data_IF_532048389076
#
_entry.id   IF_532048389076
#
_cell.length_a   1.000
_cell.length_b   1.000
_cell.length_c   1.000
_cell.angle_alpha   90.00
_cell.angle_beta   90.00
_cell.angle_gamma   90.00
#
_symmetry.space_group_name_H-M   'P 1'
#
loop_
_entity.id
_entity.type
_entity.pdbx_description
1 polymer ?
#
# COMPACT_ATOMS: atom_id res chain seq x y z
N UNK A 1 1.79 20.13 9.85
CA UNK A 1 1.15 21.33 9.95
C UNK A 1 1.67 21.72 11.40
N UNK A 2 2.25 20.80 12.17
CA UNK A 2 2.12 21.51 13.99
C UNK A 2 3.35 22.07 13.70
N UNK A 3 4.24 22.01 13.26
CA UNK A 3 5.51 22.82 13.15
C UNK A 3 6.05 24.20 12.67
N UNK A 4 4.96 24.51 11.26
CA UNK A 4 5.16 25.36 10.92
C UNK A 4 4.40 27.02 12.07
N UNK A 5 3.17 26.11 12.45
CA UNK A 5 2.68 26.95 13.22
C UNK A 5 2.75 27.35 14.48
N UNK A 6 3.94 26.37 15.24
CA UNK A 6 4.80 26.46 16.17
C UNK A 6 5.91 27.31 16.21
N UNK A 7 6.65 27.34 15.45
CA UNK A 7 7.80 27.97 15.06
C UNK A 7 7.59 29.52 15.46
N UNK A 8 8.43 29.75 16.04
CA UNK A 8 8.57 31.10 16.79
C UNK A 8 8.78 31.99 16.03
N UNK A 9 8.15 33.03 15.51
CA UNK A 9 8.67 34.49 14.77
C UNK A 9 10.55 34.41 14.89
N UNK A 10 10.65 34.38 15.44
CA UNK A 10 12.04 35.28 16.37
C UNK A 10 13.26 34.55 16.01
N UNK A 11 13.16 33.10 15.74
CA UNK A 11 14.05 32.09 15.11
C UNK A 11 14.94 32.72 13.48
N UNK A 12 15.97 32.23 13.38
CA UNK A 12 16.31 32.48 11.94
C UNK A 12 15.87 31.21 11.59
N UNK A 13 15.36 31.32 9.79
CA UNK A 13 15.32 30.09 9.03
C UNK A 13 17.00 29.69 8.40
N UNK A 14 17.73 30.32 8.27
CA UNK A 14 18.96 30.08 7.15
C UNK A 14 20.09 30.97 8.46
N UNK A 15 21.32 30.34 8.13
CA UNK A 15 22.41 30.73 9.04
C UNK A 15 23.02 32.13 8.06
N UNK A 16 24.34 32.94 8.35
CA UNK A 16 24.70 33.91 7.74
C UNK A 16 25.40 33.76 6.06
N UNK A 17 25.67 32.22 5.94
CA UNK A 17 25.85 31.71 4.67
C UNK A 17 25.60 30.90 4.04
N UNK A 18 23.92 30.71 4.17
CA UNK A 18 22.49 30.82 3.82
C UNK A 18 22.59 29.13 3.93
N UNK A 19 23.48 28.22 4.59
CA UNK A 19 22.92 26.73 4.98
C UNK A 19 21.48 27.18 5.78
N UNK A 20 20.93 25.60 5.27
CA UNK A 20 19.17 25.81 7.03
C UNK A 20 20.43 26.11 8.43
N UNK A 21 19.63 26.76 9.21
CA UNK A 21 19.81 26.64 10.78
C UNK A 21 18.48 26.05 11.42
N UNK A 22 19.04 25.45 11.95
CA UNK A 22 18.49 23.96 12.98
C UNK A 22 18.44 24.99 14.38
N UNK A 23 17.01 25.17 14.65
CA UNK A 23 16.36 25.86 16.04
C UNK A 23 16.84 25.09 16.61
N UNK A 24 17.83 24.23 16.95
CA UNK A 24 18.05 23.69 18.48
C UNK A 24 19.30 24.54 18.75
N UNK A 25 20.30 25.36 17.49
CA UNK A 25 21.40 25.42 17.65
C UNK A 25 21.32 27.22 18.00
N UNK A 26 19.88 27.37 17.95
CA UNK A 26 18.95 28.83 18.51
C UNK A 26 19.06 29.15 20.04
N UNK A 27 19.26 30.08 20.63
CA UNK A 27 18.79 30.33 21.85
C UNK A 27 19.12 29.46 22.46
N UNK A 28 20.27 28.91 23.09
CA UNK A 28 20.50 27.47 23.77
C UNK A 28 19.70 26.55 24.32
N UNK A 29 18.98 26.36 22.96
CA UNK A 29 18.26 25.37 22.53
C UNK A 29 16.91 25.08 23.63
N UNK A 30 16.67 26.52 23.56
CA UNK A 30 15.12 27.13 24.38
C UNK A 30 14.16 26.28 23.76
N UNK A 31 13.98 26.26 22.08
CA UNK A 31 13.15 26.00 21.33
C UNK A 31 13.21 24.24 20.84
N UNK A 32 13.81 23.80 21.28
CA UNK A 32 14.63 22.26 21.00
C UNK A 32 12.91 20.96 20.21
N UNK A 33 12.18 21.79 20.98
CA UNK A 33 10.80 20.91 20.52
C UNK A 33 10.33 21.25 19.53
N UNK A 34 10.75 22.29 18.54
CA UNK A 34 10.42 22.83 17.51
C UNK A 34 11.35 22.68 16.43
N UNK A 35 11.17 21.92 15.40
CA UNK A 35 12.51 21.72 14.19
C UNK A 35 11.92 22.76 13.19
N UNK A 36 13.01 23.42 12.62
CA UNK A 36 13.21 24.32 11.23
C UNK A 36 11.91 23.85 10.35
N UNK A 37 10.94 24.28 9.94
CA UNK A 37 9.63 23.86 8.90
C UNK A 37 10.55 23.52 7.66
N UNK A 38 11.65 24.48 7.28
CA UNK A 38 12.23 24.39 5.95
C UNK A 38 13.30 23.29 5.61
N UNK A 39 13.65 22.00 7.47
CA UNK A 39 14.47 21.12 6.58
C UNK A 39 13.24 19.92 5.75
N UNK A 40 12.07 20.40 5.72
CA UNK A 40 11.41 19.07 5.29
C UNK A 40 11.48 19.19 3.61
N UNK A 41 11.77 20.23 3.42
CA UNK A 41 11.84 20.85 1.93
C UNK A 41 12.97 20.00 1.17
N UNK A 42 13.99 19.56 2.09
CA UNK A 42 15.31 19.05 1.74
C UNK A 42 15.06 17.60 1.56
N UNK A 43 14.32 17.29 2.43
CA UNK A 43 13.95 15.83 2.87
C UNK A 43 13.54 15.16 1.31
N UNK A 44 14.32 13.90 0.85
CA UNK A 44 13.60 13.14 -0.31
C UNK A 44 12.43 12.29 0.49
N UNK A 45 11.74 12.35 -0.33
CA UNK A 45 10.37 11.22 0.14
C UNK A 45 9.77 11.05 -1.38
N UNK A 46 10.06 9.73 -1.65
CA UNK A 46 9.18 9.34 -3.11
C UNK A 46 8.72 7.95 -2.72
N UNK A 47 6.91 7.90 -3.02
CA UNK A 47 6.52 6.92 -3.11
C UNK A 47 6.22 6.83 -4.68
N UNK A 48 6.19 5.25 -4.66
CA UNK A 48 5.89 4.90 -5.96
C UNK A 48 5.37 3.28 -6.39
N UNK A 49 4.25 3.67 -6.61
CA UNK A 49 3.46 2.14 -6.68
C UNK A 49 2.88 2.20 -8.02
N UNK A 50 2.77 0.97 -8.66
CA UNK A 50 2.03 0.39 -9.71
C UNK A 50 1.32 -0.99 -9.38
N UNK A 51 0.58 -0.63 -10.30
CA UNK A 51 -0.58 -2.06 -10.15
C UNK A 51 -1.30 -2.82 -11.50
N UNK A 52 -1.17 -3.28 -11.60
CA UNK A 52 -1.58 -4.40 -12.66
C UNK A 52 -2.94 -5.09 -12.78
N UNK A 53 -4.19 -4.87 -12.83
CA UNK A 53 -5.13 -5.50 -12.97
C UNK A 53 -5.77 -5.97 -14.11
N UNK A 54 -6.04 -8.12 -14.18
CA UNK A 54 -6.02 -8.28 -15.10
C UNK A 54 -7.60 -9.52 -14.77
N UNK A 55 -8.57 -9.44 -15.61
CA UNK A 55 -9.47 -10.36 -15.42
C UNK A 55 -9.87 -11.44 -16.78
N UNK A 56 -10.19 -12.25 -16.44
CA UNK A 56 -10.33 -12.92 -17.93
C UNK A 56 -11.21 -13.90 -17.12
N UNK A 57 -12.15 -14.35 -18.15
CA UNK A 57 -13.23 -15.63 -17.89
C UNK A 57 -13.70 -15.90 -19.03
N UNK A 58 -14.34 -17.54 -19.05
CA UNK A 58 -14.92 -18.12 -20.01
C UNK A 58 -16.39 -18.76 -19.79
N UNK A 59 -17.37 -18.58 -20.32
CA UNK A 59 -18.39 -19.47 -20.27
C UNK A 59 -19.12 -20.32 -21.36
N UNK A 60 -19.91 -20.89 -20.94
CA UNK A 60 -20.38 -21.89 -21.73
C UNK A 60 -21.28 -22.74 -21.57
N UNK A 61 -22.23 -23.06 -22.39
CA UNK A 61 -23.44 -23.47 -22.32
C UNK A 61 -23.05 -25.11 -22.17
N UNK A 62 -23.10 -25.92 -21.85
CA UNK A 62 -22.67 -27.51 -22.07
C UNK A 62 -24.14 -28.00 -22.41
N UNK A 63 -24.84 -28.09 -21.43
CA UNK A 63 -26.77 -28.73 -22.05
C UNK A 63 -27.60 -27.85 -21.83
N UNK A 64 -28.91 -28.48 -22.15
CA UNK A 64 -29.88 -27.62 -22.26
C UNK A 64 -30.26 -27.18 -20.63
N UNK A 65 -30.41 -25.34 -20.62
CA UNK A 65 -30.60 -25.13 -19.51
C UNK A 65 -29.54 -24.65 -18.29
N UNK A 66 -28.67 -25.15 -18.76
CA UNK A 66 -27.00 -25.14 -17.93
C UNK A 66 -26.28 -24.07 -18.34
N UNK A 67 -25.32 -23.44 -17.73
CA UNK A 67 -24.44 -22.48 -17.72
C UNK A 67 -23.91 -22.58 -16.92
N UNK A 68 -22.23 -22.59 -17.12
CA UNK A 68 -20.97 -22.75 -16.72
C UNK A 68 -19.95 -21.40 -16.49
N UNK A 69 -19.88 -21.05 -15.86
CA UNK A 69 -18.88 -19.97 -15.54
C UNK A 69 -17.68 -20.08 -14.75
N UNK A 70 -16.36 -19.73 -15.26
CA UNK A 70 -15.39 -19.37 -14.70
C UNK A 70 -14.68 -18.38 -15.18
N UNK A 71 -14.45 -17.97 -14.09
CA UNK A 71 -13.66 -16.51 -13.98
C UNK A 71 -11.93 -16.52 -13.05
N UNK A 72 -11.02 -15.74 -13.71
CA UNK A 72 -9.70 -15.66 -12.96
C UNK A 72 -9.26 -14.40 -13.05
N UNK A 73 -9.22 -14.04 -11.98
CA UNK A 73 -8.37 -12.26 -11.53
C UNK A 73 -7.48 -12.69 -10.53
N UNK A 74 -6.75 -11.36 -11.31
CA UNK A 74 -5.09 -11.36 -10.91
C UNK A 74 -4.92 -9.54 -10.41
N UNK A 75 -4.24 -9.48 -9.16
CA UNK A 75 -4.10 -8.19 -9.34
C UNK A 75 -2.51 -8.32 -8.47
N UNK A 76 -1.76 -7.43 -9.21
CA UNK A 76 -0.57 -7.39 -8.65
C UNK A 76 -0.09 -5.91 -8.55
N UNK A 77 0.19 -5.86 -6.92
CA UNK A 77 0.98 -4.32 -6.25
C UNK A 77 2.28 -4.80 -6.45
N UNK A 78 3.17 -3.32 -6.86
CA UNK A 78 4.41 -2.83 -6.59
C UNK A 78 4.61 -2.08 -5.89
N UNK A 79 5.21 -1.47 -4.34
CA UNK A 79 5.65 -0.56 -4.16
C UNK A 79 7.25 0.15 -3.49
N UNK A 80 7.67 0.89 -3.73
CA UNK A 80 8.97 1.51 -3.65
C UNK A 80 8.72 2.76 -2.49
N UNK A 81 8.91 2.57 -1.40
CA UNK A 81 9.39 3.64 -0.57
C UNK A 81 10.26 4.41 -0.38
N UNK A 82 10.90 5.63 -0.83
CA UNK A 82 12.41 6.06 -0.74
C UNK A 82 12.29 7.33 0.23
N UNK A 83 13.27 7.22 1.19
CA UNK A 83 13.25 8.78 2.49
C UNK A 83 14.93 9.01 2.80
N UNK A 84 15.13 9.85 2.17
CA UNK A 84 16.48 10.47 2.79
C UNK A 84 16.47 11.72 3.48
N UNK A 85 17.12 11.96 4.78
CA UNK A 85 16.94 13.68 5.55
C UNK A 85 18.47 13.62 5.43
N UNK A 86 18.88 14.62 4.94
CA UNK A 86 19.93 15.54 4.39
C UNK A 86 20.94 15.65 5.87
N UNK A 87 22.06 15.47 5.92
CA UNK A 87 23.08 15.92 7.30
C UNK A 87 23.28 17.70 7.49
N UNK A 88 22.84 18.43 6.45
CA UNK A 88 22.48 20.10 6.57
C UNK A 88 21.28 20.29 7.08
N UNK A 89 20.12 19.21 7.21
CA UNK A 89 19.01 19.61 8.56
C UNK A 89 19.57 18.96 9.43
N UNK A 90 20.94 18.50 10.17
CA UNK A 90 21.09 18.61 11.48
C UNK A 90 21.56 19.67 12.37
N UNK A 91 21.34 20.04 13.57
CA UNK A 91 22.57 20.58 14.29
C UNK A 91 23.44 20.19 14.98
N UNK A 92 24.41 21.06 15.14
CA UNK A 92 25.96 20.17 15.87
C UNK A 92 25.55 19.21 16.78
N UNK A 93 24.61 19.07 18.13
CA UNK A 93 24.67 18.14 18.77
C UNK A 93 23.69 16.94 17.97
N UNK A 94 22.94 17.16 16.90
CA UNK A 94 22.68 16.27 16.22
C UNK A 94 23.48 15.20 15.04
N UNK A 95 24.18 16.29 14.34
CA UNK A 95 25.19 15.61 13.63
C UNK A 95 26.56 14.83 14.73
N UNK A 96 26.42 14.96 15.77
CA UNK A 96 27.34 14.21 16.68
C UNK A 96 26.78 12.82 16.93
N UNK A 97 25.48 12.74 17.11
CA UNK A 97 24.89 12.11 17.81
C UNK A 97 24.48 11.11 16.77
N UNK A 98 24.17 11.65 15.66
CA UNK A 98 23.50 10.65 14.30
C UNK A 98 23.87 11.60 13.05
N UNK A 99 24.20 11.20 11.92
CA UNK A 99 24.61 11.53 10.56
C UNK A 99 22.94 10.93 10.27
N UNK A 100 22.95 12.21 8.64
CA UNK A 100 22.09 12.06 7.93
C UNK A 100 21.30 10.10 7.90
N UNK A 101 20.20 10.36 7.42
CA UNK A 101 19.21 8.90 7.55
C UNK A 101 18.27 8.83 6.27
N UNK A 102 18.67 7.53 5.95
CA UNK A 102 17.78 7.60 5.09
C UNK A 102 16.86 5.67 5.37
N UNK A 103 16.18 5.81 3.82
CA UNK A 103 15.01 4.50 4.40
C UNK A 103 14.76 4.02 2.84
N UNK A 104 14.98 2.76 2.27
CA UNK A 104 14.53 2.06 1.42
C UNK A 104 13.66 1.01 1.53
N UNK A 105 12.39 1.05 1.00
CA UNK A 105 11.27 0.26 1.34
C UNK A 105 10.63 -0.99 -0.16
N UNK A 106 10.68 -1.75 -0.29
CA UNK A 106 10.12 -2.09 -1.48
C UNK A 106 9.35 -3.53 -0.95
N UNK A 107 7.79 -3.35 -1.34
CA UNK A 107 7.20 -4.20 -1.30
C UNK A 107 6.24 -4.67 -2.53
N UNK A 108 5.51 -5.94 -2.35
CA UNK A 108 4.76 -6.47 -3.44
C UNK A 108 3.53 -6.87 -2.80
N UNK A 109 2.44 -6.93 -3.55
CA UNK A 109 1.25 -7.40 -3.43
C UNK A 109 1.06 -8.44 -4.23
N UNK A 110 0.64 -9.63 -3.60
CA UNK A 110 -0.17 -10.65 -4.98
C UNK A 110 -1.53 -10.90 -4.82
N UNK A 111 -2.24 -10.73 -5.34
CA UNK A 111 -3.95 -11.28 -5.08
C UNK A 111 -4.68 -12.03 -6.59
N UNK A 112 -4.86 -12.91 -6.00
CA UNK A 112 -5.14 -14.23 -6.99
C UNK A 112 -6.33 -14.95 -6.92
N UNK A 113 -7.46 -14.59 -7.49
CA UNK A 113 -8.65 -15.54 -7.28
C UNK A 113 -9.44 -16.15 -8.12
N UNK A 114 -10.22 -17.05 -8.03
CA UNK A 114 -10.81 -17.85 -8.88
C UNK A 114 -12.17 -17.95 -8.67
N UNK A 115 -13.25 -17.98 -9.44
CA UNK A 115 -14.70 -17.93 -9.11
C UNK A 115 -14.94 -19.04 -10.31
N UNK A 116 -15.89 -19.71 -9.95
CA UNK A 116 -16.62 -21.04 -10.74
C UNK A 116 -17.88 -21.00 -10.31
N UNK A 117 -18.88 -20.81 -11.36
CA UNK A 117 -20.30 -20.63 -10.84
C UNK A 117 -21.28 -21.36 -12.14
N UNK A 118 -22.21 -22.37 -11.73
CA UNK A 118 -22.89 -23.23 -12.25
C UNK A 118 -24.08 -22.75 -12.02
N UNK A 119 -24.64 -22.65 -13.40
CA UNK A 119 -26.51 -21.78 -13.36
C UNK A 119 -26.99 -22.95 -13.85
N UNK A 120 -28.46 -23.34 -13.43
CA UNK A 120 -29.25 -23.88 -14.34
C UNK A 120 -30.72 -22.72 -14.06
N UNK A 121 -31.10 -22.86 -15.17
CA UNK A 121 -32.40 -21.91 -15.39
C UNK A 121 -33.49 -22.61 -16.69
N UNK A 122 -34.73 -22.65 -15.75
CA UNK A 122 -35.43 -23.90 -16.53
C UNK A 122 -36.97 -22.91 -16.34
N UNK A 123 -37.62 -22.77 -17.37
CA UNK A 123 -38.95 -22.50 -17.30
C UNK A 123 -40.01 -23.37 -18.06
N UNK A 124 -41.22 -23.39 -17.13
CA UNK A 124 -41.90 -24.86 -17.62
C UNK A 124 -43.62 -23.80 -17.37
N UNK A 125 -44.40 -24.57 -18.27
CA UNK A 125 -45.68 -24.09 -18.79
C UNK A 125 -46.48 -22.50 -18.91
N UNK A 126 -44.87 -21.66 -18.85
CA UNK A 126 -45.07 -19.93 -18.97
C UNK A 126 -45.58 -19.51 -17.52
N UNK A 127 -45.52 -19.93 -16.15
CA UNK A 127 -46.05 -20.12 -15.32
C UNK A 127 -44.96 -20.47 -14.10
N UNK A 128 -44.01 -20.85 -14.77
CA UNK A 128 -42.93 -20.85 -13.51
C UNK A 128 -41.77 -21.02 -14.40
N UNK A 129 -40.55 -20.50 -13.25
CA UNK A 129 -39.34 -20.10 -13.54
C UNK A 129 -38.22 -20.43 -12.89
N UNK A 130 -37.48 -21.05 -12.46
CA UNK A 130 -36.37 -21.87 -11.86
C UNK A 130 -35.15 -21.18 -12.42
N UNK A 131 -34.53 -20.72 -11.01
CA UNK A 131 -32.55 -20.37 -11.29
C UNK A 131 -32.56 -20.12 -10.30
N UNK A 132 -31.55 -21.41 -10.55
CA UNK A 132 -30.34 -22.18 -9.09
C UNK A 132 -29.13 -21.79 -9.42
N UNK A 133 -28.31 -21.43 -8.49
CA UNK A 133 -27.03 -21.32 -8.97
C UNK A 133 -26.16 -21.70 -7.31
N UNK A 134 -25.10 -22.51 -8.35
CA UNK A 134 -23.70 -22.55 -6.97
C UNK A 134 -22.53 -22.09 -7.63
N UNK A 135 -22.18 -21.36 -6.06
CA UNK A 135 -20.74 -20.30 -6.25
C UNK A 135 -19.60 -21.16 -5.94
N UNK A 136 -18.55 -21.29 -6.12
CA UNK A 136 -17.18 -21.59 -5.78
C UNK A 136 -16.49 -20.30 -5.95
N UNK A 137 -15.84 -19.73 -4.93
CA UNK A 137 -14.30 -18.83 -5.08
C UNK A 137 -13.72 -19.09 -4.46
N UNK A 138 -12.36 -19.36 -4.33
CA UNK A 138 -10.95 -19.18 -3.91
C UNK A 138 -10.35 -17.82 -4.19
N UNK A 139 -9.66 -17.58 -2.64
CA UNK A 139 -8.68 -16.42 -2.96
C UNK A 139 -7.41 -16.42 -1.99
N UNK A 140 -6.32 -15.95 -2.72
CA UNK A 140 -5.25 -15.76 -1.69
C UNK A 140 -4.54 -14.93 -2.37
N UNK A 141 -4.15 -13.95 -1.04
CA UNK A 141 -3.36 -12.50 -1.33
C UNK A 141 -2.07 -12.91 -0.31
N UNK A 142 -1.30 -12.35 -1.07
CA UNK A 142 0.23 -12.75 -0.44
C UNK A 142 0.53 -11.30 -0.31
N UNK A 143 1.30 -10.72 0.70
CA UNK A 143 1.67 -9.24 0.84
C UNK A 143 3.43 -9.59 1.01
N UNK A 144 4.52 -9.00 0.49
CA UNK A 144 5.78 -8.82 1.47
C UNK A 144 6.59 -7.72 1.21
N UNK A 145 7.45 -7.45 1.58
CA UNK A 145 8.43 -6.45 1.76
C UNK A 145 9.69 -6.59 2.17
N UNK A 146 10.65 -5.83 2.06
CA UNK A 146 12.22 -5.24 2.31
C UNK A 146 12.50 -4.33 2.28
N UNK A 147 13.26 -3.86 3.72
CA UNK A 147 13.35 -2.18 4.59
C UNK A 147 14.89 -2.43 4.68
N UNK A 148 14.97 -1.24 4.05
CA UNK A 148 16.74 -0.95 4.50
C UNK A 148 16.92 0.16 5.58
N UNK A 149 16.60 0.33 6.93
CA UNK A 149 16.88 1.69 7.39
C UNK A 149 18.80 1.91 7.45
N UNK A 150 19.33 3.21 7.18
CA UNK A 150 20.47 3.68 7.28
C UNK A 150 20.75 5.01 8.04
N UNK A 151 21.38 4.97 8.69
CA UNK A 151 21.93 6.21 9.67
C UNK A 151 23.73 6.33 9.58
N UNK A 152 24.00 7.52 10.04
CA UNK A 152 25.33 7.99 10.10
C UNK A 152 25.98 8.00 8.53
N UNK A 153 25.27 8.57 7.32
CA UNK A 153 26.19 9.22 6.18
C UNK A 153 27.00 9.91 6.30
N UNK A 154 28.15 9.58 5.85
CA UNK A 154 29.19 9.97 5.70
C UNK A 154 29.36 11.18 4.83
N UNK A 155 28.32 11.98 3.92
CA UNK A 155 28.06 12.91 3.29
C UNK A 155 26.57 12.29 2.49
N UNK A 156 26.14 13.67 2.03
CA UNK A 156 24.44 13.71 1.56
C UNK A 156 24.49 13.15 -0.21
N UNK A 157 25.96 12.79 -0.94
CA UNK A 157 26.21 13.35 -2.54
C UNK A 157 25.08 12.14 -2.91
N UNK A 158 25.23 10.54 -2.20
CA UNK A 158 24.24 9.64 -3.06
C UNK A 158 23.11 9.40 -2.63
N UNK A 159 22.64 9.96 -1.16
CA UNK A 159 21.43 10.03 0.07
C UNK A 159 21.13 8.79 -0.30
N UNK A 160 19.76 7.83 -0.34
CA UNK A 160 19.40 6.81 -0.25
C UNK A 160 19.82 6.00 -1.34
N UNK A 161 20.55 5.60 -2.48
CA UNK A 161 20.92 5.30 -3.82
C UNK A 161 21.86 4.64 -2.86
N UNK A 162 23.12 5.21 -2.11
CA UNK A 162 24.21 4.18 -1.64
C UNK A 162 23.76 3.78 0.04
N UNK A 163 22.66 3.29 0.64
CA UNK A 163 22.39 2.73 1.73
C UNK A 163 23.66 2.38 2.23
N UNK A 164 24.58 1.36 1.61
CA UNK A 164 25.50 0.46 2.24
C UNK A 164 26.93 1.77 2.69
N UNK A 165 26.91 2.83 2.26
CA UNK A 165 28.04 3.90 2.82
C UNK A 165 27.39 4.12 4.71
N UNK A 166 26.10 3.99 4.45
CA UNK A 166 25.76 4.37 6.21
C UNK A 166 26.77 3.27 7.57
N UNK A 167 26.96 4.05 8.38
CA UNK A 167 27.79 3.47 9.57
C UNK A 167 27.07 2.85 10.22
N UNK A 168 25.38 2.68 10.55
CA UNK A 168 24.28 2.27 10.95
C UNK A 168 23.30 1.82 9.90
N UNK A 169 23.27 1.01 10.09
CA UNK A 169 22.04 -0.14 8.98
C UNK A 169 21.30 -1.14 9.89
N UNK A 170 19.91 -1.23 9.40
CA UNK A 170 19.10 -2.51 9.69
C UNK A 170 18.52 -2.90 8.57
N UNK A 171 18.47 -4.32 8.24
CA UNK A 171 17.66 -4.82 7.45
C UNK A 171 16.43 -5.47 8.42
N UNK A 172 15.50 -5.51 7.20
CA UNK A 172 13.80 -6.21 7.81
C UNK A 172 13.10 -6.57 6.52
N UNK A 173 13.08 -7.85 6.75
CA UNK A 173 12.05 -8.45 5.67
C UNK A 173 10.81 -8.74 6.38
N UNK A 174 9.47 -9.10 5.53
CA UNK A 174 8.18 -10.11 6.13
C UNK A 174 7.58 -10.48 4.67
N UNK A 175 6.93 -11.33 5.21
CA UNK A 175 5.85 -12.30 4.30
C UNK A 175 4.31 -11.91 4.89
N UNK A 176 3.35 -11.79 4.47
CA UNK A 176 1.99 -12.45 5.29
C UNK A 176 1.47 -13.15 3.81
N UNK A 177 0.84 -14.01 4.34
CA UNK A 177 -0.29 -14.73 3.18
C UNK A 177 -1.93 -14.70 3.81
N UNK A 178 -2.78 -14.55 3.21
CA UNK A 178 -3.84 -14.97 3.61
C UNK A 178 -4.78 -16.35 2.50
N UNK A 179 -5.47 -16.73 3.12
CA UNK A 179 -6.50 -17.62 2.26
C UNK A 179 -8.04 -17.48 2.31
N UNK A 180 -8.90 -17.39 1.46
CA UNK A 180 -10.14 -17.19 1.75
C UNK A 180 -10.86 -18.65 0.67
N UNK A 181 -12.03 -19.59 1.21
CA UNK A 181 -12.35 -20.43 0.39
C UNK A 181 -13.74 -20.17 0.97
N UNK A 182 -14.81 -20.04 -0.66
CA UNK A 182 -15.89 -19.55 0.20
C UNK A 182 -16.85 -20.41 -1.11
N UNK A 183 -18.50 -21.07 -0.62
CA UNK A 183 -19.47 -21.55 -1.19
C UNK A 183 -20.44 -20.81 -0.99
N UNK A 184 -21.64 -20.75 -1.74
CA UNK A 184 -22.60 -19.99 -2.09
C UNK A 184 -23.52 -20.92 -2.84
N UNK A 185 -24.91 -21.16 -2.64
CA UNK A 185 -25.93 -21.32 -3.36
C UNK A 185 -26.94 -20.31 -3.41
N UNK A 186 -27.80 -20.38 -4.31
CA UNK A 186 -29.01 -19.64 -4.37
C UNK A 186 -29.99 -19.90 -5.46
N UNK A 187 -31.04 -19.98 -4.88
CA UNK A 187 -32.53 -20.04 -5.49
C UNK A 187 -33.53 -19.18 -5.75
N UNK A 188 -33.66 -19.19 -7.00
CA UNK A 188 -34.69 -18.30 -7.03
C UNK A 188 -36.29 -18.71 -7.90
N UNK A 189 -37.59 -18.95 -7.66
CA UNK A 189 -38.50 -19.31 -7.74
C UNK A 189 -39.52 -18.46 -8.41
N UNK A 190 -39.41 -18.31 -9.66
CA UNK A 190 -41.37 -17.44 -9.68
C UNK A 190 -42.57 -17.93 -10.54
N UNK A 191 -43.60 -17.50 -9.79
CA UNK A 191 -44.78 -17.77 -9.95
C UNK A 191 -45.70 -17.06 -10.83
N UNK A 192 -46.02 -17.23 -12.44
CA UNK A 192 -46.86 -16.20 -13.13
C UNK A 192 -46.54 -14.91 -12.96
N UNK A 193 -45.17 -14.42 -12.68
CA UNK A 193 -44.19 -13.33 -12.41
C UNK A 193 -45.82 -12.57 -11.24
N UNK A 194 -45.84 -13.08 -10.10
CA UNK A 194 -47.04 -12.09 -9.19
C UNK A 194 -46.02 -13.30 -7.90
N UNK A 195 -45.75 -13.98 -7.74
CA UNK A 195 -45.13 -14.60 -6.38
C UNK A 195 -43.59 -14.81 -6.96
N UNK A 196 -42.83 -14.75 -6.05
CA UNK A 196 -41.01 -14.75 -5.98
C UNK A 196 -40.85 -15.49 -4.62
N UNK A 197 -39.76 -16.40 -4.75
CA UNK A 197 -39.13 -16.66 -3.91
C UNK A 197 -37.38 -16.91 -4.07
N UNK A 198 -36.99 -16.32 -3.32
CA UNK A 198 -35.22 -15.90 -3.04
C UNK A 198 -34.62 -16.80 -1.95
N UNK A 199 -33.70 -17.68 -2.19
CA UNK A 199 -33.15 -18.32 -0.89
C UNK A 199 -31.57 -18.27 -1.28
N UNK A 200 -30.62 -17.66 -0.35
CA UNK A 200 -29.47 -17.71 -0.69
C UNK A 200 -28.57 -18.09 0.63
#
# INVERSE_FOLDING_TARGET
MGATLAAPPTLQPYRENGSLFPFLDQRNGFYAEVVNPLTYLNEKRVDRQNRILSNVFGEVSFLKDFTYRAAFNVDLGSGLWDFYSPRSNLSQSQLLAGGGSGTKTNSYNELLMHESVLTYKKTWTNAHSLTATGVFATQRETWNFNEINASIFPNDATQNEALQLAANRSVRSGKQEERLESYMGRINYGFRDKYYIDLT
#
